data_IF_864367904585
#
_entry.id   IF_864367904585
#
_cell.length_a   1.000
_cell.length_b   1.000
_cell.length_c   1.000
_cell.angle_alpha   90.00
_cell.angle_beta   90.00
_cell.angle_gamma   90.00
#
_symmetry.space_group_name_H-M   'P 1'
#
loop_
_entity.id
_entity.type
_entity.pdbx_description
1 polymer ?
#
# COMPACT_ATOMS: atom_id res chain seq x y z
N UNK A 1 -12.58 22.81 -2.45
CA UNK A 1 -12.91 21.62 -2.46
C UNK A 1 -14.22 21.31 -1.33
N UNK A 2 -15.40 20.63 -1.75
CA UNK A 2 -16.05 20.07 -0.89
C UNK A 2 -15.77 18.80 -0.17
N UNK A 3 -15.46 18.79 0.88
CA UNK A 3 -15.19 17.52 1.49
C UNK A 3 -16.29 16.18 1.30
N UNK A 4 -15.60 15.79 -0.11
CA UNK A 4 -16.00 13.98 -0.18
C UNK A 4 -15.50 13.07 0.61
N UNK A 5 -16.32 12.41 0.93
CA UNK A 5 -15.39 10.91 1.89
C UNK A 5 -14.69 10.29 0.95
N UNK A 6 -14.30 10.05 -0.44
CA UNK A 6 -13.02 9.99 -1.07
C UNK A 6 -12.08 10.40 -1.05
N UNK A 7 -11.92 11.57 -1.00
CA UNK A 7 -11.02 12.68 -0.63
C UNK A 7 -9.98 12.08 0.22
N UNK A 8 -10.58 12.43 1.46
CA UNK A 8 -10.19 11.76 2.81
C UNK A 8 -9.61 10.34 2.80
N UNK A 9 -10.20 9.69 2.04
CA UNK A 9 -9.04 8.15 1.80
C UNK A 9 -7.84 8.07 1.34
N UNK A 10 -7.99 8.99 -0.63
CA UNK A 10 -7.49 9.33 -1.23
C UNK A 10 -6.35 9.69 -1.03
N UNK A 11 -6.22 11.46 -0.28
CA UNK A 11 -5.34 12.50 -0.29
C UNK A 11 -3.81 11.81 0.32
N UNK A 12 -3.76 11.26 1.82
CA UNK A 12 -2.82 10.48 2.45
C UNK A 12 -2.38 10.02 1.86
N UNK A 13 -2.88 8.87 0.92
CA UNK A 13 -1.75 8.08 -0.20
C UNK A 13 -1.36 8.90 -1.17
N UNK A 14 -2.04 9.76 -1.58
CA UNK A 14 -1.73 10.36 -2.84
C UNK A 14 -0.61 11.52 -2.55
N UNK A 15 -0.45 12.24 -1.37
CA UNK A 15 0.42 12.88 -0.66
C UNK A 15 1.57 11.70 -0.65
N UNK A 16 1.69 10.98 -0.04
CA UNK A 16 2.85 10.05 0.16
C UNK A 16 3.64 9.49 -1.60
N UNK A 17 2.88 8.91 -1.90
CA UNK A 17 3.50 8.62 -3.07
C UNK A 17 3.61 10.07 -4.31
N UNK A 18 3.34 11.14 -3.79
CA UNK A 18 3.97 12.24 -4.96
C UNK A 18 5.27 12.92 -4.06
N UNK A 19 5.43 12.64 -2.85
CA UNK A 19 6.58 13.32 -1.99
C UNK A 19 7.87 11.98 -2.13
N UNK A 20 7.19 10.20 -2.22
CA UNK A 20 8.24 9.17 -2.45
C UNK A 20 8.83 9.48 -3.63
N UNK A 21 8.66 10.73 -5.40
CA UNK A 21 9.81 11.10 -5.77
C UNK A 21 10.93 11.34 -5.58
N UNK A 22 10.70 13.03 -4.94
CA UNK A 22 11.94 13.62 -4.28
C UNK A 22 12.62 12.59 -3.50
N UNK A 23 12.12 12.01 -2.61
CA UNK A 23 12.89 10.99 -1.61
C UNK A 23 13.68 9.75 -2.37
N UNK A 24 12.88 9.39 -3.31
CA UNK A 24 13.52 8.48 -3.90
C UNK A 24 14.81 9.10 -5.04
N UNK A 25 14.60 10.43 -5.70
CA UNK A 25 16.10 10.93 -6.04
C UNK A 25 16.74 10.61 -5.24
N UNK A 26 17.04 11.88 -3.92
CA UNK A 26 17.87 11.80 -2.95
C UNK A 26 17.84 10.47 -2.07
N UNK A 27 17.93 9.29 -1.70
CA UNK A 27 18.21 7.59 -2.07
C UNK A 27 19.48 7.51 -2.93
N UNK A 28 19.57 8.12 -4.17
CA UNK A 28 20.22 7.45 -5.17
C UNK A 28 21.26 8.55 -5.20
N UNK A 29 21.45 10.01 -5.00
CA UNK A 29 21.72 11.44 -5.48
C UNK A 29 22.30 12.13 -4.37
N UNK A 30 21.85 12.24 -3.58
CA UNK A 30 21.96 12.96 -1.92
C UNK A 30 21.52 12.16 -0.92
N UNK A 31 22.46 10.49 -0.27
CA UNK A 31 21.36 9.85 0.62
C UNK A 31 21.62 10.64 1.43
N UNK A 32 22.00 11.34 1.87
CA UNK A 32 22.62 12.45 3.12
C UNK A 32 21.37 12.94 3.74
N UNK A 33 20.37 13.20 2.82
CA UNK A 33 19.34 14.37 2.71
C UNK A 33 17.76 13.02 2.91
N UNK A 34 18.44 12.03 2.59
CA UNK A 34 17.10 10.93 2.48
C UNK A 34 16.34 11.09 4.32
N UNK A 35 17.11 11.10 5.14
CA UNK A 35 16.36 10.81 6.63
C UNK A 35 15.34 12.38 6.55
N UNK A 36 15.75 12.90 6.83
CA UNK A 36 15.02 14.56 6.62
C UNK A 36 13.70 14.64 5.51
N UNK A 37 14.13 13.98 4.21
CA UNK A 37 12.78 14.12 3.06
C UNK A 37 11.90 12.96 4.13
N UNK A 38 12.30 11.99 3.84
CA UNK A 38 11.72 10.86 4.53
C UNK A 38 10.80 11.10 5.47
N UNK A 39 11.35 11.71 6.58
CA UNK A 39 10.49 12.28 7.87
C UNK A 39 9.64 13.63 7.46
N UNK A 40 9.73 14.60 6.38
CA UNK A 40 8.81 15.37 5.98
C UNK A 40 7.65 14.26 4.96
N UNK A 41 7.87 13.59 4.63
CA UNK A 41 6.88 12.94 3.75
C UNK A 41 5.76 12.05 4.79
N UNK A 42 6.36 11.09 6.10
CA UNK A 42 5.74 10.70 6.70
C UNK A 42 4.84 12.04 7.63
N UNK A 43 5.43 13.01 8.28
CA UNK A 43 5.01 13.81 8.66
C UNK A 43 3.50 14.67 8.38
N UNK A 44 3.81 14.98 6.72
CA UNK A 44 2.66 15.47 6.02
C UNK A 44 1.36 14.30 5.69
N UNK A 45 2.11 12.95 5.34
CA UNK A 45 1.17 12.07 5.55
C UNK A 45 0.21 12.00 6.73
N UNK A 46 1.03 11.75 8.04
CA UNK A 46 0.40 11.90 9.39
C UNK A 46 -0.34 13.23 9.43
N UNK A 47 -0.41 14.54 8.88
CA UNK A 47 -1.15 15.44 9.12
C UNK A 47 -2.11 15.46 8.46
N UNK A 48 -2.43 14.79 7.05
CA UNK A 48 -3.48 14.69 6.21
C UNK A 48 -4.21 13.52 6.66
N UNK A 49 -3.78 13.01 7.77
CA UNK A 49 -4.87 11.72 8.62
C UNK A 49 -5.60 12.46 9.69
N UNK A 50 -4.75 13.14 10.20
CA UNK A 50 -5.35 14.21 11.38
C UNK A 50 -6.34 15.20 10.94
N UNK A 51 -5.60 15.82 10.02
CA UNK A 51 -6.79 16.80 9.12
C UNK A 51 -8.41 15.97 8.89
N UNK A 52 -8.51 14.95 8.42
CA UNK A 52 -9.36 14.24 7.53
C UNK A 52 -10.27 13.16 8.54
N UNK A 53 -9.51 13.36 9.81
CA UNK A 53 -10.16 12.28 10.72
C UNK A 53 -11.51 12.22 10.80
N UNK A 54 -12.15 13.10 11.14
CA UNK A 54 -14.02 13.22 11.50
C UNK A 54 -14.68 12.55 10.09
N UNK A 55 -13.90 12.37 8.82
CA UNK A 55 -14.53 11.81 7.85
C UNK A 55 -14.12 10.34 7.44
N UNK A 56 -13.38 9.61 8.32
CA UNK A 56 -12.82 8.69 8.33
C UNK A 56 -12.67 7.94 10.15
N UNK A 57 -14.25 7.53 10.06
CA UNK A 57 -15.04 7.02 11.39
C UNK A 57 -14.08 5.51 11.92
N UNK A 58 -13.74 4.82 10.49
CA UNK A 58 -12.97 3.61 11.05
C UNK A 58 -11.42 4.02 11.12
N UNK A 59 -11.00 4.54 10.88
CA UNK A 59 -9.24 4.83 11.14
C UNK A 59 -9.35 5.02 12.87
N UNK A 60 -9.12 3.22 13.12
CA UNK A 60 -9.24 3.53 14.67
C UNK A 60 -7.75 2.69 14.45
N UNK A 61 -7.06 2.78 15.88
CA UNK A 61 -5.82 2.25 16.10
C UNK A 61 -6.14 0.85 17.39
N UNK A 62 -7.24 0.10 17.12
CA UNK A 62 -7.21 -0.64 18.21
C UNK A 62 -6.77 -1.87 17.73
N UNK A 63 -6.00 -2.48 18.70
CA UNK A 63 -5.22 -3.86 18.61
C UNK A 63 -6.17 -5.21 18.53
N UNK A 64 -5.52 -6.36 17.69
CA UNK A 64 -6.39 -7.34 18.38
C UNK A 64 -5.47 -8.75 17.59
N UNK A 65 -5.52 -9.50 18.44
CA UNK A 65 -4.29 -10.64 18.24
C UNK A 65 -4.29 -11.34 17.28
N UNK A 66 -5.50 -11.19 16.41
CA UNK A 66 -4.90 -11.99 15.38
C UNK A 66 -4.19 -11.04 14.20
N UNK A 67 -4.23 -9.72 14.51
CA UNK A 67 -3.05 -8.65 14.14
C UNK A 67 -1.63 -9.42 14.27
N UNK A 68 -1.26 -10.06 15.16
CA UNK A 68 0.13 -10.34 15.31
C UNK A 68 0.41 -12.10 14.50
N UNK A 69 -0.27 -12.64 14.33
CA UNK A 69 -0.31 -14.23 13.79
C UNK A 69 -0.98 -13.27 11.92
N UNK A 70 -1.37 -12.62 11.83
CA UNK A 70 -1.52 -12.50 10.51
C UNK A 70 -0.37 -11.56 9.79
N UNK A 71 0.19 -11.13 10.59
CA UNK A 71 1.21 -10.11 10.51
C UNK A 71 2.71 -10.77 10.23
N UNK A 72 3.04 -11.86 11.22
CA UNK A 72 3.81 -12.71 10.98
C UNK A 72 3.74 -13.61 10.58
N UNK A 73 2.57 -14.51 9.68
CA UNK A 73 2.09 -15.06 8.72
C UNK A 73 2.48 -14.67 7.16
N UNK A 74 1.99 -13.50 7.25
CA UNK A 74 2.42 -13.15 5.90
C UNK A 74 3.81 -12.51 5.62
N UNK A 75 4.34 -12.37 6.56
CA UNK A 75 6.04 -11.86 6.54
C UNK A 75 6.51 -12.77 6.23
N UNK A 76 5.99 -14.59 6.88
CA UNK A 76 6.35 -15.31 6.78
C UNK A 76 6.26 -15.70 5.07
N UNK A 77 4.93 -15.84 4.24
CA UNK A 77 4.78 -16.31 3.05
C UNK A 77 5.54 -15.06 2.53
N UNK A 78 5.56 -14.31 2.60
CA UNK A 78 6.60 -13.08 1.38
C UNK A 78 7.78 -13.17 1.40
N UNK A 79 8.61 -13.98 1.93
CA UNK A 79 9.60 -14.54 2.16
C UNK A 79 10.10 -15.37 1.71
N UNK A 80 8.87 -16.53 1.54
CA UNK A 80 9.42 -18.17 1.38
C UNK A 80 8.70 -17.71 -0.53
N UNK A 81 8.04 -17.59 -0.25
CA UNK A 81 7.22 -17.19 -1.74
C UNK A 81 8.48 -16.64 -2.73
N UNK A 82 8.84 -14.94 -1.97
CA UNK A 82 9.13 -14.05 -3.00
C UNK A 82 11.27 -14.92 -3.48
N UNK A 83 11.19 -15.85 -1.85
CA UNK A 83 12.78 -16.94 -2.99
C UNK A 83 11.88 -18.03 -3.73
N UNK A 84 11.02 -18.56 -3.61
CA UNK A 84 10.69 -19.52 -4.68
C UNK A 84 10.62 -18.41 -5.98
N UNK A 85 10.23 -17.81 -5.77
CA UNK A 85 9.88 -16.68 -7.54
C UNK A 85 11.32 -16.53 -7.93
N UNK A 86 12.51 -16.58 -7.17
CA UNK A 86 13.54 -16.37 -7.79
C UNK A 86 14.55 -17.80 -8.08
N UNK A 87 14.10 -18.47 -7.54
CA UNK A 87 14.46 -20.09 -7.80
C UNK A 87 13.65 -20.35 -9.33
N UNK A 88 12.32 -20.24 -9.44
CA UNK A 88 11.31 -20.75 -10.57
C UNK A 88 11.80 -19.79 -11.40
N UNK A 89 12.17 -18.40 -11.53
CA UNK A 89 12.64 -17.67 -12.72
C UNK A 89 13.76 -16.43 -12.70
N UNK A 90 14.98 -17.45 -12.90
CA UNK A 90 16.28 -16.54 -12.08
C UNK A 90 16.87 -15.70 -13.37
N UNK A 91 16.19 -15.95 -14.63
CA UNK A 91 16.58 -15.19 -15.50
C UNK A 91 15.65 -13.55 -15.36
N UNK A 92 14.32 -13.84 -14.47
CA UNK A 92 13.81 -12.56 -14.28
C UNK A 92 13.68 -11.53 -13.00
N UNK A 93 14.10 -12.50 -12.23
CA UNK A 93 14.36 -11.90 -10.57
C UNK A 93 15.76 -12.63 -9.54
N UNK A 94 16.74 -13.03 -10.42
CA UNK A 94 18.05 -13.48 -9.84
C UNK A 94 18.38 -11.71 -9.45
N UNK A 95 18.56 -11.10 -10.24
CA UNK A 95 19.15 -9.70 -10.22
C UNK A 95 18.44 -8.94 -9.84
N UNK A 96 17.68 -9.04 -8.74
CA UNK A 96 17.04 -8.02 -7.94
C UNK A 96 17.02 -6.57 -7.42
N UNK A 97 18.49 -6.07 -8.26
CA UNK A 97 19.25 -4.89 -8.10
C UNK A 97 19.12 -4.54 -6.40
N UNK A 98 19.11 -5.01 -5.34
CA UNK A 98 19.05 -4.79 -4.43
C UNK A 98 20.28 -4.55 -3.96
N UNK A 99 20.29 -2.82 -4.20
CA UNK A 99 21.30 -2.09 -3.95
C UNK A 99 21.26 -2.07 -2.32
N UNK A 100 23.13 -2.11 -1.79
CA UNK A 100 22.65 -2.04 -0.36
C UNK A 100 21.51 -0.68 0.03
N UNK A 101 20.83 -0.86 0.90
CA UNK A 101 19.66 0.56 1.55
C UNK A 101 20.64 1.84 1.93
N UNK A 102 21.68 1.09 2.58
CA UNK A 102 22.61 2.54 2.18
C UNK A 102 24.10 1.49 2.09
N UNK A 103 25.08 2.15 1.38
CA UNK A 103 26.44 2.17 1.56
C UNK A 103 27.25 3.14 2.81
N UNK A 104 28.18 2.57 3.50
CA UNK A 104 28.42 3.23 4.53
C UNK A 104 29.44 4.26 4.08
N UNK A 105 30.07 4.54 2.98
CA UNK A 105 30.99 5.41 1.87
C UNK A 105 29.39 6.97 2.26
N UNK A 106 28.70 6.06 1.12
CA UNK A 106 27.60 7.24 0.96
C UNK A 106 26.99 8.17 2.29
N UNK A 107 26.84 7.50 3.58
CA UNK A 107 25.83 8.07 4.65
C UNK A 107 27.13 8.25 5.90
N UNK A 108 27.45 6.73 6.12
CA UNK A 108 28.47 6.97 7.12
C UNK A 108 27.09 6.17 8.13
N UNK A 109 27.83 5.50 9.20
CA UNK A 109 27.34 4.70 9.81
C UNK A 109 26.12 4.81 11.04
N UNK A 110 26.44 6.50 11.27
CA UNK A 110 25.43 7.02 12.19
C UNK A 110 24.38 7.67 11.38
N UNK A 111 24.39 8.09 10.16
CA UNK A 111 23.40 8.97 9.42
C UNK A 111 22.24 7.33 9.08
N UNK A 112 23.45 6.29 8.43
CA UNK A 112 22.87 5.07 7.83
C UNK A 112 21.19 4.29 8.79
N UNK A 113 21.75 4.14 10.32
CA UNK A 113 21.39 4.16 11.23
C UNK A 113 20.00 4.51 11.68
N UNK A 114 20.11 5.99 11.30
CA UNK A 114 19.14 7.21 11.55
C UNK A 114 17.83 6.54 10.27
N UNK A 115 18.46 6.55 9.51
CA UNK A 115 17.98 6.43 8.22
C UNK A 115 16.71 5.13 8.14
N UNK A 116 17.44 3.94 8.64
CA UNK A 116 16.99 2.73 9.07
C UNK A 116 15.98 2.88 9.83
N UNK A 117 16.18 3.55 11.00
CA UNK A 117 15.13 3.72 12.27
C UNK A 117 13.98 4.23 11.75
N UNK A 118 14.15 5.51 11.28
CA UNK A 118 12.91 5.67 10.49
C UNK A 118 12.39 5.42 9.59
N UNK A 119 12.95 4.70 8.79
CA UNK A 119 12.26 3.63 7.65
C UNK A 119 11.38 2.82 8.15
N UNK A 120 12.09 2.18 9.39
CA UNK A 120 11.22 0.87 10.30
C UNK A 120 10.14 1.50 10.63
N UNK A 121 9.84 2.90 11.60
CA UNK A 121 8.66 3.57 12.21
C UNK A 121 7.81 4.32 10.78
N UNK A 122 7.84 4.21 9.95
CA UNK A 122 7.33 5.08 8.66
C UNK A 122 6.57 3.56 7.96
N UNK A 123 7.26 2.66 7.56
CA UNK A 123 6.81 1.34 6.85
C UNK A 123 6.21 0.78 8.07
N UNK A 124 6.20 0.57 9.66
CA UNK A 124 5.90 -0.23 10.21
C UNK A 124 4.48 0.74 11.15
N UNK A 125 4.47 2.07 11.04
CA UNK A 125 3.20 2.92 11.76
C UNK A 125 2.80 3.65 10.98
N UNK A 126 3.33 4.69 9.68
CA UNK A 126 2.88 5.39 9.17
C UNK A 126 2.26 4.95 7.73
N UNK A 127 2.85 4.06 6.69
CA UNK A 127 2.54 3.05 5.92
C UNK A 127 0.99 2.52 5.70
N UNK A 128 1.03 1.83 6.74
CA UNK A 128 -0.17 0.80 7.47
C UNK A 128 -1.42 2.05 7.55
N UNK A 129 -1.48 3.02 7.77
CA UNK A 129 -2.55 3.58 8.41
C UNK A 129 -3.13 4.04 7.14
N UNK A 130 -2.35 4.63 6.09
CA UNK A 130 -2.47 5.31 4.56
C UNK A 130 -3.25 4.32 4.10
N UNK A 131 -2.55 3.60 4.06
CA UNK A 131 -2.19 2.52 3.35
C UNK A 131 -3.78 1.57 3.07
N UNK A 132 -3.97 1.19 4.22
CA UNK A 132 -5.26 -0.04 4.42
C UNK A 132 -6.40 1.03 4.95
N UNK A 133 -6.28 2.40 4.68
CA UNK A 133 -7.35 2.99 4.64
C UNK A 133 -7.71 3.20 3.05
N UNK A 134 -6.68 3.67 2.46
CA UNK A 134 -7.10 3.52 0.87
C UNK A 134 -7.58 2.28 0.33
N UNK A 135 -7.11 1.34 0.49
CA UNK A 135 -6.92 0.31 0.30
C UNK A 135 -8.29 -0.99 0.46
N UNK A 136 -8.39 -0.72 2.12
CA UNK A 136 -9.40 -1.81 2.71
C UNK A 136 -10.81 -0.77 3.48
N UNK A 137 -10.63 0.42 2.84
CA UNK A 137 -11.78 1.30 3.26
C UNK A 137 -12.48 1.93 2.13
N UNK A 138 -11.16 2.44 0.91
CA UNK A 138 -11.81 2.49 0.03
C UNK A 138 -12.14 1.97 -0.99
N UNK A 139 -11.14 1.24 -2.01
CA UNK A 139 -11.05 0.36 -2.77
C UNK A 139 -12.07 -1.22 -2.53
N UNK A 140 -12.07 -1.36 -1.52
CA UNK A 140 -13.15 -2.65 -0.77
C UNK A 140 -14.43 -1.76 -1.18
N UNK A 141 -14.89 -0.95 -1.03
CA UNK A 141 -16.19 0.04 -0.88
C UNK A 141 -16.64 0.43 -1.97
N UNK A 142 -15.48 0.66 -3.21
CA UNK A 142 -16.30 1.26 -4.27
C UNK A 142 -15.61 0.09 -5.44
N UNK A 143 -15.52 -1.21 -4.97
CA UNK A 143 -15.08 -2.24 -6.18
C UNK A 143 -16.12 -3.25 -5.36
N UNK A 144 -17.68 -2.75 -4.87
CA UNK A 144 -18.33 -3.65 -4.07
C UNK A 144 -19.03 -4.76 -5.28
N UNK A 145 -19.79 -4.09 -6.20
CA UNK A 145 -20.47 -4.60 -7.31
C UNK A 145 -19.86 -4.58 -8.67
N UNK A 146 -19.93 -5.06 -9.52
CA UNK A 146 -18.98 -5.64 -10.91
C UNK A 146 -19.55 -4.38 -11.84
N UNK A 147 -20.85 -4.53 -11.78
CA UNK A 147 -21.27 -3.67 -13.06
C UNK A 147 -21.17 -2.19 -12.34
N UNK A 148 -21.33 -1.52 -11.47
CA UNK A 148 -21.27 -0.75 -10.48
C UNK A 148 -19.62 0.08 -11.11
N UNK A 149 -19.07 -1.20 -10.45
CA UNK A 149 -17.04 -1.01 -11.02
C UNK A 149 -17.19 -0.48 -12.26
N UNK A 150 -17.36 -1.42 -13.05
CA UNK A 150 -17.15 -1.06 -14.68
C UNK A 150 -17.61 0.24 -15.22
N UNK A 151 -18.85 0.70 -14.78
CA UNK A 151 -19.76 2.16 -14.88
C UNK A 151 -18.13 3.01 -14.50
N UNK A 152 -17.75 2.84 -12.92
CA UNK A 152 -17.03 3.44 -12.31
C UNK A 152 -15.70 3.64 -13.55
N UNK A 153 -15.71 3.13 -13.76
CA UNK A 153 -13.91 2.64 -14.70
C UNK A 153 -14.26 3.47 -16.09
N UNK A 154 -15.78 3.38 -17.00
CA UNK A 154 -16.02 3.91 -17.84
C UNK A 154 -15.92 5.75 -17.55
N UNK A 155 -16.60 6.32 -16.43
CA UNK A 155 -16.38 7.50 -15.83
C UNK A 155 -15.36 7.83 -15.77
N UNK A 156 -14.43 7.27 -15.34
CA UNK A 156 -12.63 7.32 -15.21
C UNK A 156 -12.29 7.88 -16.11
N UNK A 157 -12.64 6.87 -17.07
CA UNK A 157 -11.80 7.01 -18.56
C UNK A 157 -12.61 8.51 -19.87
N UNK A 158 -14.04 8.91 -18.62
CA UNK A 158 -14.32 10.00 -19.77
C UNK A 158 -14.04 11.29 -19.26
N UNK A 159 -13.18 11.02 -18.12
CA UNK A 159 -12.16 12.43 -17.64
C UNK A 159 -10.72 12.86 -18.47
N UNK A 160 -10.70 11.54 -19.50
CA UNK A 160 -9.16 11.50 -19.73
C UNK A 160 -9.45 12.22 -21.17
N UNK A 161 -8.55 13.23 -21.24
CA UNK A 161 -8.29 13.95 -22.60
C UNK A 161 -7.97 12.74 -24.31
N UNK A 162 -8.69 13.09 -25.23
CA UNK A 162 -8.92 11.74 -26.42
C UNK A 162 -9.74 10.22 -25.99
N UNK A 163 -9.52 9.96 -25.07
CA UNK A 163 -10.35 8.26 -24.45
C UNK A 163 -11.64 9.35 -23.99
N UNK A 164 -12.07 10.14 -23.36
CA UNK A 164 -13.29 10.82 -23.17
C UNK A 164 -14.09 10.82 -24.19
N UNK A 165 -13.48 11.83 -25.40
CA UNK A 165 -14.11 12.40 -26.20
C UNK A 165 -14.79 11.24 -27.17
N UNK A 166 -14.15 10.20 -27.19
CA UNK A 166 -13.93 9.38 -28.12
C UNK A 166 -15.40 8.47 -27.20
N UNK A 167 -15.35 8.29 -26.42
CA UNK A 167 -16.18 7.22 -25.32
C UNK A 167 -17.33 7.80 -25.15
N UNK A 168 -17.55 9.34 -25.42
CA UNK A 168 -18.55 9.84 -25.89
C UNK A 168 -19.66 10.00 -27.03
N UNK A 169 -18.56 9.53 -28.13
CA UNK A 169 -19.64 8.80 -28.76
C UNK A 169 -20.08 7.64 -29.19
N UNK A 170 -19.76 7.15 -27.92
CA UNK A 170 -19.48 5.54 -27.78
C UNK A 170 -21.37 5.19 -26.97
N UNK A 171 -22.14 3.83 -27.51
CA UNK A 171 -23.52 4.43 -26.52
C UNK A 171 -23.05 3.43 -25.14
N UNK A 172 -22.22 3.18 -24.73
CA UNK A 172 -21.52 2.66 -23.14
C UNK A 172 -21.11 3.75 -22.26
N UNK A 173 -20.56 5.15 -23.21
CA UNK A 173 -20.04 6.05 -22.61
C UNK A 173 -21.01 6.81 -22.33
N UNK A 174 -22.19 7.43 -23.40
CA UNK A 174 -23.27 8.05 -23.13
C UNK A 174 -24.34 7.63 -21.83
N UNK A 175 -24.56 5.87 -21.28
CA UNK A 175 -24.95 5.81 -21.00
C UNK A 175 -24.53 5.54 -19.75
N UNK A 176 -22.63 5.35 -19.43
CA UNK A 176 -22.36 5.95 -18.27
C UNK A 176 -22.12 6.98 -17.17
N UNK A 177 -22.14 8.60 -18.03
CA UNK A 177 -22.42 9.69 -18.00
C UNK A 177 -23.77 10.15 -17.27
N UNK A 178 -24.66 9.49 -17.90
CA UNK A 178 -26.30 9.59 -17.55
C UNK A 178 -26.13 9.19 -16.11
N UNK A 179 -25.50 8.12 -15.71
CA UNK A 179 -25.47 7.42 -14.11
C UNK A 179 -24.69 9.09 -13.00
N UNK A 180 -25.36 8.26 -11.99
CA UNK A 180 -24.89 8.85 -10.81
C UNK A 180 -23.42 8.55 -10.98
N UNK A 181 -22.13 9.10 -10.30
CA UNK A 181 -20.75 8.57 -9.45
C UNK A 181 -20.85 7.22 -9.25
N UNK A 182 -20.60 6.09 -9.53
CA UNK A 182 -20.81 4.74 -9.22
C UNK A 182 -19.84 4.51 -8.09
N UNK A 183 -18.71 5.02 -8.18
CA UNK A 183 -17.50 4.88 -6.66
C UNK A 183 -17.95 5.66 -5.38
N UNK A 184 -18.40 6.90 -6.15
CA UNK A 184 -19.12 7.84 -5.02
C UNK A 184 -20.31 6.76 -3.81
N UNK A 185 -21.23 6.64 -5.22
CA UNK A 185 -22.70 5.78 -4.76
C UNK A 185 -22.31 4.75 -4.05
N UNK A 186 -21.03 3.63 -4.52
CA UNK A 186 -20.84 2.63 -4.06
C UNK A 186 -20.00 2.39 -2.66
N UNK A 187 -18.90 3.64 -2.62
CA UNK A 187 -18.65 3.99 -1.43
C UNK A 187 -19.67 4.33 -0.68
N UNK A 188 -20.64 5.27 -0.27
CA UNK A 188 -21.47 5.95 0.65
C UNK A 188 -22.50 4.51 1.34
N UNK A 189 -22.81 3.91 0.43
CA UNK A 189 -23.63 3.03 0.04
C UNK A 189 -23.01 1.48 1.00
N UNK A 190 -22.05 1.57 0.58
CA UNK A 190 -21.25 -0.02 1.70
C UNK A 190 -20.61 0.32 2.90
N UNK A 191 -21.37 -0.31 3.67
CA UNK A 191 -20.74 -0.17 5.30
C UNK A 191 -19.25 -0.84 5.14
N UNK A 192 -18.46 -0.35 6.21
CA UNK A 192 -17.08 -0.37 6.48
C UNK A 192 -16.98 -2.62 6.77
N UNK A 193 -15.96 -2.93 6.44
CA UNK A 193 -15.97 -4.60 6.63
C UNK A 193 -16.78 -5.44 5.98
N UNK A 194 -17.58 -5.11 5.09
CA UNK A 194 -18.36 -5.31 4.23
C UNK A 194 -17.75 -6.33 3.05
N UNK A 195 -17.40 -7.34 2.76
CA UNK A 195 -16.65 -8.26 1.70
C UNK A 195 -17.54 -9.20 0.95
N UNK A 196 -17.38 -8.49 -0.68
CA UNK A 196 -17.76 -10.06 -1.91
C UNK A 196 -16.72 -10.30 -1.96
N UNK A 197 -17.12 -11.15 -2.73
CA UNK A 197 -15.65 -12.06 -3.38
C UNK A 197 -15.60 -11.08 -4.54
N UNK A 198 -15.68 -10.36 -5.22
CA UNK A 198 -15.62 -9.70 -6.57
C UNK A 198 -14.75 -8.27 -5.93
N UNK A 199 -15.23 -7.81 -4.62
CA UNK A 199 -14.66 -6.50 -3.97
C UNK A 199 -12.84 -6.85 -3.47
N UNK A 200 -12.77 -8.37 -2.64
CA UNK A 200 -11.88 -8.86 -2.50
C UNK A 200 -10.68 -9.01 -3.06
N UNK A 201 -11.41 -10.09 -4.32
CA UNK A 201 -10.20 -9.82 -5.73
C UNK A 201 -10.06 -8.84 -6.34
N UNK A 202 -10.89 -7.92 -6.48
CA UNK A 202 -10.68 -6.67 -7.40
C UNK A 202 -9.46 -5.74 -6.79
N UNK A 203 -9.68 -5.45 -4.98
CA UNK A 203 -9.05 -4.53 -4.52
C UNK A 203 -7.56 -5.05 -4.43
N UNK A 204 -7.75 -6.54 -3.89
CA UNK A 204 -6.52 -7.50 -4.22
C UNK A 204 -5.22 -7.19 -5.64
N UNK A 205 -6.34 -7.27 -6.11
CA UNK A 205 -5.27 -7.31 -7.72
C UNK A 205 -4.50 -5.44 -8.03
N UNK A 206 -5.85 -4.91 -7.57
CA UNK A 206 -5.25 -3.56 -7.84
C UNK A 206 -3.97 -3.32 -6.67
N UNK A 207 -4.01 -3.45 -5.72
CA UNK A 207 -2.93 -3.97 -4.99
C UNK A 207 -1.87 -4.65 -5.04
N UNK A 208 -1.73 -5.36 -5.36
CA UNK A 208 -0.47 -6.63 -6.27
C UNK A 208 -0.02 -5.85 -7.56
N UNK A 209 -0.64 -4.88 -8.49
CA UNK A 209 -0.06 -4.27 -9.32
C UNK A 209 0.70 -3.14 -9.64
N UNK A 210 0.97 -2.54 -8.23
CA UNK A 210 1.17 -1.27 -7.24
C UNK A 210 2.94 -2.28 -6.52
N UNK A 211 3.15 -3.41 -6.99
CA UNK A 211 4.05 -4.71 -6.41
C UNK A 211 5.00 -4.70 -7.31
N UNK A 212 6.45 -4.93 -6.49
CA UNK A 212 7.26 -5.60 -8.20
C UNK A 212 7.13 -7.16 -8.69
N UNK A 213 7.10 -7.24 -9.76
CA UNK A 213 6.60 -8.66 -10.19
C UNK A 213 6.93 -9.81 -9.57
N UNK A 214 7.74 -10.11 -8.78
CA UNK A 214 8.96 -11.29 -8.21
C UNK A 214 7.65 -11.18 -7.13
N UNK A 215 6.92 -10.40 -6.49
CA UNK A 215 6.37 -10.24 -4.66
C UNK A 215 4.87 -10.35 -5.11
N UNK A 216 4.37 -10.34 -7.26
CA UNK A 216 2.61 -10.45 -6.79
C UNK A 216 1.94 -11.43 -6.16
N UNK A 217 2.73 -13.13 -6.08
CA UNK A 217 2.04 -14.04 -5.33
C UNK A 217 1.73 -13.67 -4.23
N UNK A 218 2.85 -13.11 -3.69
CA UNK A 218 2.87 -13.40 -2.13
C UNK A 218 1.67 -11.78 -1.76
N UNK A 219 1.94 -10.71 -2.78
CA UNK A 219 0.94 -9.90 -2.61
C UNK A 219 -0.49 -9.59 -2.41
N UNK A 220 -0.96 -10.63 -3.38
CA UNK A 220 -2.05 -10.99 -3.34
C UNK A 220 -2.58 -12.26 -2.47
N UNK A 221 -1.84 -13.18 -1.79
CA UNK A 221 -2.58 -13.47 -0.80
C UNK A 221 -2.17 -12.82 0.36
N UNK A 222 -1.15 -12.27 0.56
CA UNK A 222 -1.54 -10.90 1.60
C UNK A 222 -2.79 -9.99 1.44
N UNK A 223 -3.12 -9.45 0.43
CA UNK A 223 -4.16 -8.99 0.21
C UNK A 223 -5.69 -9.71 0.15
N UNK A 224 -5.63 -10.64 0.44
CA UNK A 224 -6.66 -11.74 0.61
C UNK A 224 -6.79 -11.91 2.18
N UNK A 225 -5.56 -12.57 2.86
CA UNK A 225 -5.49 -12.39 4.32
C UNK A 225 -5.93 -11.22 5.09
N UNK A 226 -5.56 -9.76 4.90
CA UNK A 226 -5.68 -8.75 5.38
C UNK A 226 -7.13 -8.26 4.89
N UNK A 227 -7.56 -8.21 3.80
CA UNK A 227 -9.48 -8.58 3.72
C UNK A 227 -9.89 -8.95 4.84
N UNK A 228 -9.89 -10.58 5.01
CA UNK A 228 -10.54 -11.10 5.94
C UNK A 228 -9.96 -10.97 6.82
N UNK A 229 -9.21 -10.50 7.70
CA UNK A 229 -8.63 -9.77 8.97
C UNK A 229 -9.76 -8.59 9.05
N UNK A 230 -9.97 -7.93 8.04
CA UNK A 230 -11.05 -6.93 8.56
C UNK A 230 -12.44 -6.78 8.42
N UNK A 231 -12.60 -7.95 7.70
CA UNK A 231 -13.76 -8.48 7.99
C UNK A 231 -14.50 -9.71 9.28
N UNK A 232 -13.04 -10.27 9.75
CA UNK A 232 -12.87 -10.98 10.95
C UNK A 232 -13.21 -9.67 12.23
N UNK A 233 -12.84 -8.84 11.66
CA UNK A 233 -12.63 -7.52 13.00
C UNK A 233 -13.29 -6.25 13.01
N UNK A 234 -13.99 -6.36 11.97
CA UNK A 234 -14.90 -5.13 11.30
C UNK A 234 -15.56 -4.39 12.47
N UNK A 235 -15.72 -4.97 13.42
CA UNK A 235 -15.86 -3.49 14.74
C UNK A 235 -15.02 -2.92 15.73
N UNK A 236 -13.64 -3.12 15.45
CA UNK A 236 -12.43 -2.70 15.83
C UNK A 236 -12.05 -1.62 14.70
N UNK A 237 -12.65 -1.30 13.90
CA UNK A 237 -12.69 -0.59 12.21
C UNK A 237 -11.22 -1.03 11.71
N UNK A 238 -9.96 -0.38 11.21
CA UNK A 238 -8.88 -0.53 10.30
C UNK A 238 -7.73 -0.76 11.40
N UNK A 239 -7.88 -1.02 12.31
CA UNK A 239 -6.72 -1.38 13.43
C UNK A 239 -6.19 -2.36 12.77
N UNK A 240 -6.22 -3.69 13.35
CA UNK A 240 -6.23 -4.61 13.62
C UNK A 240 -5.84 -5.21 11.94
N UNK A 241 -5.97 -4.79 10.78
CA UNK A 241 -4.95 -4.70 9.88
C UNK A 241 -3.77 -3.66 9.89
N UNK A 242 -4.24 -2.86 10.21
CA UNK A 242 -3.22 -1.61 10.57
C UNK A 242 -1.84 -2.65 11.00
N UNK A 243 -2.01 -2.79 12.36
CA UNK A 243 -1.33 -3.69 13.13
C UNK A 243 -0.50 -4.81 12.49
N UNK A 244 -1.53 -5.65 11.41
CA UNK A 244 -1.08 -7.07 10.65
C UNK A 244 -0.08 -6.24 9.77
N UNK A 245 -0.37 -5.11 9.18
CA UNK A 245 0.82 -4.43 8.25
C UNK A 245 1.87 -4.05 8.67
N UNK A 246 1.75 -3.68 9.95
CA UNK A 246 2.94 -3.24 10.82
C UNK A 246 4.07 -3.86 11.35
N UNK A 247 3.23 -4.80 11.27
CA UNK A 247 3.91 -6.20 12.15
C UNK A 247 4.55 -7.06 10.94
N UNK A 248 3.92 -7.07 10.13
CA UNK A 248 4.81 -7.63 8.59
C UNK A 248 6.00 -6.34 7.92
N UNK A 249 5.83 -5.68 8.39
CA UNK A 249 6.59 -4.59 7.89
C UNK A 249 8.28 -4.55 8.90
N UNK A 250 7.95 -4.74 10.24
CA UNK A 250 9.02 -4.45 11.44
C UNK A 250 9.75 -6.67 11.27
N UNK A 251 8.83 -7.39 10.88
CA UNK A 251 9.77 -8.39 10.33
C UNK A 251 10.40 -8.64 9.49
N UNK A 252 9.59 -8.29 8.36
CA UNK A 252 10.42 -8.19 6.95
C UNK A 252 11.71 -7.18 7.32
N UNK A 253 12.17 -6.16 8.21
CA UNK A 253 12.80 -5.44 8.19
C UNK A 253 13.90 -6.29 9.18
N UNK A 254 14.13 -6.88 10.36
CA UNK A 254 14.41 -7.41 10.96
C UNK A 254 14.98 -8.70 10.42
N UNK A 255 13.63 -9.56 9.81
CA UNK A 255 14.85 -10.33 8.57
C UNK A 255 15.58 -9.96 7.56
N UNK A 256 15.43 -9.19 7.47
CA UNK A 256 16.53 -8.23 5.94
C UNK A 256 17.78 -7.88 6.94
N UNK A 257 18.04 -7.56 7.88
CA UNK A 257 19.01 -6.81 9.19
C UNK A 257 19.76 -8.25 9.01
N UNK A 258 18.75 -9.43 9.36
CA UNK A 258 19.47 -10.41 10.12
C UNK A 258 20.32 -11.35 8.99
N UNK A 259 19.76 -11.64 7.69
CA UNK A 259 20.37 -11.67 6.48
C UNK A 259 21.52 -11.22 6.23
N UNK A 260 21.60 -10.10 6.17
CA UNK A 260 22.71 -8.80 5.95
C UNK A 260 24.34 -9.38 7.07
N UNK A 261 23.50 -9.72 8.01
CA UNK A 261 24.37 -10.31 9.23
C UNK A 261 25.05 -11.40 9.17
N UNK A 262 24.38 -12.43 8.48
CA UNK A 262 24.43 -13.85 8.23
C UNK A 262 24.99 -14.39 7.20
N UNK A 263 25.09 -13.59 6.16
CA UNK A 263 25.75 -14.59 4.72
C UNK A 263 27.24 -14.19 5.01
N UNK A 264 28.19 -14.99 5.12
CA UNK A 264 29.50 -15.03 5.26
C UNK A 264 30.35 -14.13 3.73
N UNK A 265 29.98 -13.99 2.68
CA UNK A 265 30.10 -12.44 2.34
C UNK A 265 28.84 -11.68 2.78
N UNK A 266 29.56 -10.63 3.05
CA UNK A 266 28.48 -9.19 3.40
C UNK A 266 27.86 -8.69 1.92
N UNK A 267 26.72 -9.32 2.05
CA UNK A 267 25.90 -9.06 0.85
C UNK A 267 24.98 -8.29 0.60
N UNK A 268 25.40 -7.30 -0.60
CA UNK A 268 24.96 -6.09 -0.76
C UNK A 268 23.53 -6.28 -0.74
N UNK A 269 22.65 -7.06 -0.42
CA UNK A 269 21.22 -7.20 -0.57
C UNK A 269 20.44 -7.19 0.20
N UNK A 270 19.65 -5.88 0.40
CA UNK A 270 18.72 -5.39 1.62
C UNK A 270 16.75 -5.96 0.34
N UNK A 271 16.56 -7.78 0.46
CA UNK A 271 15.42 -7.84 -0.13
C UNK A 271 14.56 -6.80 0.01
N UNK A 272 13.90 -6.73 1.05
CA UNK A 272 12.59 -5.81 1.85
C UNK A 272 12.58 -4.72 2.30
N UNK A 273 13.66 -4.30 2.53
CA UNK A 273 13.88 -3.03 2.44
C UNK A 273 13.03 -1.61 1.47
#
# INVERSE_FOLDING_TARGET
MQQHPANARIAPWAIYMVLMVPVTFASDDWAKLYPLLYLIQCAATVWMLWRYRSLMPELTLRCHWLSLVAGLGVAWLWVVIGKQMVTWFPNAFADTGATPFFQDDQMGPVIGWIAMSLRLLGMSLVVPMFEELFNRSLLLRCLRDPRKTFTGLLQIAQDFPVIGDWLMHTGAGIRADKQKPAFTEQLNETPFGQLTVFSVLASTFVFMLVHHPRDWPACFLCGVIYCLVVGATRRHGLGPVIWAHGVTNAALWVYTIHQHYRTAEGSELWPFL
#
